data_IF_925218891871
#
_entry.id   IF_925218891871
#
_cell.length_a   1.000
_cell.length_b   1.000
_cell.length_c   1.000
_cell.angle_alpha   90.00
_cell.angle_beta   90.00
_cell.angle_gamma   90.00
#
_symmetry.space_group_name_H-M   'P 1'
#
loop_
_entity.id
_entity.type
_entity.pdbx_description
1 polymer ?
#
# COMPACT_ATOMS: atom_id res chain seq x y z
N UNK A 1 0.26 -2.56 -12.37
CA UNK A 1 0.84 -1.07 -11.57
C UNK A 1 0.49 0.20 -12.86
N UNK A 2 -0.08 -0.13 -14.19
CA UNK A 2 -0.54 0.90 -14.57
C UNK A 2 -1.90 1.35 -13.95
N UNK A 3 -2.52 0.77 -14.05
CA UNK A 3 -3.59 1.11 -13.63
C UNK A 3 -3.98 1.61 -11.91
N UNK A 4 -3.36 0.81 -11.17
CA UNK A 4 -3.16 1.93 -9.68
C UNK A 4 -2.78 3.22 -10.26
N UNK A 5 -1.75 3.13 -10.72
CA UNK A 5 -1.25 4.42 -10.56
C UNK A 5 -2.02 6.01 -11.19
N UNK A 6 -2.83 4.94 -12.74
CA UNK A 6 -4.29 5.93 -13.28
C UNK A 6 -4.57 6.10 -12.07
N UNK A 7 -5.64 4.95 -11.30
CA UNK A 7 -6.29 5.53 -10.32
C UNK A 7 -5.76 6.59 -9.05
N UNK A 8 -4.70 6.56 -8.95
CA UNK A 8 -4.07 7.38 -8.19
C UNK A 8 -4.08 8.84 -7.81
N UNK A 9 -3.50 8.99 -9.74
CA UNK A 9 -3.29 10.51 -10.22
C UNK A 9 -4.63 11.08 -10.65
N UNK A 10 -5.10 10.34 -11.05
CA UNK A 10 -7.11 11.36 -12.37
C UNK A 10 -7.75 10.69 -11.41
N UNK A 11 -7.93 9.66 -10.09
CA UNK A 11 -9.79 9.73 -9.77
C UNK A 11 -9.40 9.65 -7.83
N UNK A 12 -8.29 9.91 -7.75
CA UNK A 12 -8.67 10.76 -6.16
C UNK A 12 -8.46 11.86 -5.83
N UNK A 13 -9.68 12.65 -5.71
CA UNK A 13 -9.65 13.54 -5.67
C UNK A 13 -9.07 14.64 -4.15
N UNK A 14 -8.62 13.64 -3.44
CA UNK A 14 -8.00 14.19 -2.46
C UNK A 14 -6.31 13.91 -2.60
N UNK A 15 -5.70 13.02 -3.23
CA UNK A 15 -4.64 13.45 -3.19
C UNK A 15 -4.26 14.67 -4.64
N UNK A 16 -5.18 14.80 -5.35
CA UNK A 16 -4.80 16.11 -6.15
C UNK A 16 -5.08 17.41 -5.53
N UNK A 17 -5.99 17.39 -4.51
CA UNK A 17 -6.13 18.97 -3.83
C UNK A 17 -4.97 19.00 -2.80
N UNK A 18 -3.88 17.45 -2.29
CA UNK A 18 -3.07 17.77 -1.50
C UNK A 18 -1.73 18.18 -1.67
N UNK A 19 -2.04 17.61 -3.11
CA UNK A 19 -0.18 18.12 -3.55
C UNK A 19 -0.64 19.64 -4.38
N UNK A 20 -1.55 20.15 -4.22
CA UNK A 20 -1.69 21.75 -4.27
C UNK A 20 -1.79 22.50 -3.03
N UNK A 21 -2.10 22.05 -1.61
CA UNK A 21 -1.88 22.62 -0.73
C UNK A 21 -1.03 21.87 0.46
N UNK A 22 0.35 21.10 0.16
CA UNK A 22 0.86 19.99 1.02
C UNK A 22 1.03 21.00 2.51
N UNK A 23 1.23 21.93 2.76
CA UNK A 23 1.03 23.07 3.95
C UNK A 23 0.02 22.48 4.67
N UNK A 24 -1.41 22.46 4.64
CA UNK A 24 -2.37 22.18 5.61
C UNK A 24 -2.63 20.36 5.09
N UNK A 25 -2.32 19.74 4.48
CA UNK A 25 -2.31 17.91 4.33
C UNK A 25 -1.48 17.82 5.28
N UNK A 26 -0.08 18.37 5.60
CA UNK A 26 0.40 18.08 6.56
C UNK A 26 0.15 18.49 8.17
N UNK A 27 -0.96 19.42 8.64
CA UNK A 27 -1.89 19.99 9.43
C UNK A 27 -2.51 19.07 10.16
N UNK A 28 -3.53 18.29 9.26
CA UNK A 28 -4.30 17.39 9.40
C UNK A 28 -3.89 16.03 9.25
N UNK A 29 -3.67 15.07 10.54
CA UNK A 29 -2.93 13.89 11.13
C UNK A 29 -3.93 12.43 10.21
N UNK A 30 -5.29 12.91 9.57
CA UNK A 30 -6.12 11.64 8.17
C UNK A 30 -5.23 12.24 6.75
N UNK A 31 -5.51 13.36 6.27
CA UNK A 31 -4.48 13.78 5.49
C UNK A 31 -3.46 13.28 4.85
N UNK A 32 -2.39 13.69 6.17
CA UNK A 32 -1.06 13.27 6.10
C UNK A 32 -0.64 11.70 6.39
N UNK A 33 -1.68 10.70 7.05
CA UNK A 33 -1.49 9.16 6.64
C UNK A 33 -1.39 8.99 5.15
N UNK A 34 -2.87 9.39 4.65
CA UNK A 34 -3.11 9.30 3.23
C UNK A 34 -2.30 9.57 2.00
N UNK A 35 -1.25 10.45 2.31
CA UNK A 35 -0.39 11.02 1.31
C UNK A 35 0.90 10.04 1.66
N UNK A 36 1.31 10.44 2.72
CA UNK A 36 2.59 9.80 3.07
C UNK A 36 2.78 8.35 3.52
N UNK A 37 2.42 8.29 4.99
CA UNK A 37 2.00 6.92 5.74
C UNK A 37 1.42 5.70 5.17
N UNK A 38 0.72 5.93 4.41
CA UNK A 38 -0.44 4.48 3.52
C UNK A 38 0.55 4.37 2.25
N UNK A 39 1.20 5.35 1.68
CA UNK A 39 2.11 4.70 0.00
C UNK A 39 3.29 4.18 0.86
N UNK A 40 3.80 4.72 1.88
CA UNK A 40 5.22 4.41 2.47
C UNK A 40 5.07 2.98 2.54
N UNK A 41 3.90 2.14 3.75
CA UNK A 41 3.63 0.98 3.56
C UNK A 41 3.40 0.10 2.72
N UNK A 42 2.48 0.85 1.44
CA UNK A 42 2.62 -0.13 0.78
C UNK A 42 3.51 -0.38 -0.60
N UNK A 43 4.22 0.81 -0.25
CA UNK A 43 5.62 0.65 -1.44
C UNK A 43 6.60 -0.20 -0.37
N UNK A 44 6.76 -0.95 1.08
CA UNK A 44 7.82 -1.55 1.75
C UNK A 44 7.04 -2.85 1.22
N UNK A 45 5.43 -3.18 1.60
CA UNK A 45 4.89 -4.48 0.86
C UNK A 45 5.11 -4.75 -0.36
N UNK A 46 5.26 -3.82 -1.64
CA UNK A 46 5.57 -4.26 -2.75
C UNK A 46 7.19 -4.87 -2.89
N UNK A 47 8.24 -4.19 -2.03
CA UNK A 47 9.53 -4.53 -2.20
C UNK A 47 9.61 -6.03 -1.51
N UNK A 48 8.82 -6.11 -0.64
CA UNK A 48 8.73 -7.81 0.01
C UNK A 48 8.06 -8.82 -0.98
N UNK A 49 6.57 -8.50 -1.57
CA UNK A 49 6.43 -9.40 -2.54
C UNK A 49 7.37 -9.69 -3.77
N UNK A 50 7.86 -8.95 -4.30
CA UNK A 50 9.19 -8.53 -5.18
C UNK A 50 10.16 -9.22 -5.11
N UNK A 51 10.86 -9.38 -3.93
CA UNK A 51 11.98 -10.30 -3.32
C UNK A 51 11.44 -10.86 -2.86
N UNK A 52 10.35 -11.96 -2.61
CA UNK A 52 9.77 -13.09 -2.12
C UNK A 52 9.92 -13.97 -4.11
N UNK A 53 9.19 -13.35 -4.64
CA UNK A 53 9.55 -13.82 -5.94
C UNK A 53 10.62 -14.26 -6.28
N UNK A 54 11.53 -12.76 -6.62
CA UNK A 54 12.80 -13.16 -6.98
C UNK A 54 13.59 -14.48 -6.47
N UNK A 55 13.53 -14.40 -5.32
CA UNK A 55 14.05 -15.67 -4.19
C UNK A 55 13.52 -16.41 -4.39
N UNK A 56 12.08 -16.80 -4.52
CA UNK A 56 11.23 -18.31 -4.90
C UNK A 56 11.62 -19.04 -5.87
N UNK A 57 12.10 -17.69 -6.77
CA UNK A 57 12.57 -18.36 -8.47
C UNK A 57 13.90 -18.97 -8.51
N UNK A 58 14.99 -18.52 -7.78
CA UNK A 58 16.06 -19.02 -7.56
C UNK A 58 17.03 -20.31 -6.69
N UNK A 59 15.46 -20.89 -6.52
CA UNK A 59 15.21 -21.92 -5.32
C UNK A 59 15.32 -23.26 -6.67
N UNK A 60 16.06 -24.35 -5.88
CA UNK A 60 16.09 -25.29 -7.10
C UNK A 60 15.64 -26.36 -6.03
N UNK A 61 15.02 -26.56 -5.36
CA UNK A 61 14.52 -27.09 -3.83
C UNK A 61 12.69 -26.80 -4.22
N UNK A 62 11.43 -27.72 -4.50
CA UNK A 62 10.58 -27.52 -4.84
C UNK A 62 9.73 -27.27 -3.25
N UNK A 63 10.23 -27.61 -2.15
CA UNK A 63 9.97 -27.65 -0.98
C UNK A 63 10.48 -26.04 0.15
N UNK A 64 11.31 -25.78 -0.39
CA UNK A 64 11.84 -24.57 0.27
C UNK A 64 11.10 -23.62 -0.65
N UNK A 65 10.87 -23.42 -2.06
CA UNK A 65 10.94 -22.45 -2.86
C UNK A 65 9.10 -22.42 -2.16
N UNK A 66 8.33 -23.07 -1.93
CA UNK A 66 7.17 -23.25 -1.62
C UNK A 66 7.22 -22.58 0.02
N UNK A 67 8.09 -22.76 0.55
CA UNK A 67 7.85 -22.30 2.52
C UNK A 67 8.56 -21.07 2.33
N UNK A 68 9.55 -20.08 1.23
CA UNK A 68 9.72 -18.72 1.15
C UNK A 68 8.72 -17.82 0.59
N UNK A 69 7.97 -18.42 -0.52
CA UNK A 69 6.93 -17.90 -1.36
C UNK A 69 5.78 -17.64 -0.33
N UNK A 70 5.35 -18.28 0.85
CA UNK A 70 4.38 -18.86 2.05
C UNK A 70 5.29 -17.52 2.97
N UNK A 71 5.51 -17.21 3.19
CA UNK A 71 6.72 -16.38 4.32
C UNK A 71 6.86 -14.99 3.51
N UNK A 72 7.11 -15.02 2.40
CA UNK A 72 7.50 -13.32 2.22
C UNK A 72 6.00 -12.97 1.31
N UNK A 73 5.28 -13.81 1.34
CA UNK A 73 3.81 -13.06 0.11
C UNK A 73 3.18 -13.12 1.43
N UNK A 74 3.37 -13.65 2.79
CA UNK A 74 2.29 -13.69 4.19
C UNK A 74 2.76 -12.48 4.49
N UNK A 75 3.82 -12.04 4.62
CA UNK A 75 4.46 -10.53 5.28
C UNK A 75 3.61 -9.67 4.36
N UNK A 76 3.87 -9.97 3.26
CA UNK A 76 3.85 -8.76 2.05
C UNK A 76 1.70 -8.52 2.09
N UNK A 77 1.23 -9.64 2.47
CA UNK A 77 0.18 -9.73 2.53
C UNK A 77 -0.75 -8.94 3.96
N UNK A 78 0.07 -9.26 4.83
CA UNK A 78 -0.02 -8.71 6.48
C UNK A 78 0.18 -7.34 6.33
N UNK A 79 1.04 -7.06 5.80
CA UNK A 79 1.53 -5.30 5.53
C UNK A 79 0.28 -4.48 4.39
N UNK A 80 0.23 -4.93 4.21
CA UNK A 80 -1.26 -4.40 2.91
C UNK A 80 -2.30 -4.56 4.10
N UNK A 81 -2.79 -5.76 4.88
CA UNK A 81 -3.89 -5.66 4.77
C UNK A 81 -3.42 -4.42 6.34
N UNK A 82 -2.03 -4.53 7.29
CA UNK A 82 -2.41 -3.41 8.23
C UNK A 82 -2.25 -2.10 7.87
N UNK A 83 -1.92 -1.54 6.26
CA UNK A 83 -1.78 -0.49 5.57
C UNK A 83 -3.46 -0.21 5.38
N UNK A 84 -4.27 -1.20 5.16
CA UNK A 84 -5.41 -1.05 4.46
C UNK A 84 -6.20 -0.80 5.72
N UNK A 85 -6.49 -1.71 6.62
CA UNK A 85 -7.21 -2.01 8.16
C UNK A 85 -6.87 -0.40 8.70
N UNK A 86 -5.86 -0.09 9.36
CA UNK A 86 -5.90 1.20 9.27
C UNK A 86 -6.36 2.05 8.35
N UNK A 87 -6.14 2.12 7.28
CA UNK A 87 -7.35 3.20 5.99
C UNK A 87 -8.67 2.60 6.19
N UNK A 88 -9.14 1.95 6.77
CA UNK A 88 -10.48 1.81 6.98
C UNK A 88 -10.88 2.31 8.62
N UNK A 89 -10.19 1.69 9.46
CA UNK A 89 -10.43 2.67 10.76
C UNK A 89 -10.04 4.34 11.07
N UNK A 90 -9.17 4.57 10.17
CA UNK A 90 -8.98 6.19 10.26
C UNK A 90 -9.67 7.35 9.80
N UNK A 91 -10.82 6.81 8.33
CA UNK A 91 -11.12 7.14 7.64
C UNK A 91 -12.76 6.83 7.54
N UNK A 92 -13.47 7.82 8.73
CA UNK A 92 -15.28 7.86 8.52
C UNK A 92 -15.26 8.35 7.11
N UNK A 93 -14.75 7.38 6.54
CA UNK A 93 -15.48 8.27 5.13
C UNK A 93 -16.70 6.64 5.15
N UNK A 94 -17.60 7.63 4.30
CA UNK A 94 -18.66 7.10 4.22
C UNK A 94 -19.00 6.63 3.08
N UNK A 95 -19.56 5.47 2.91
CA UNK A 95 -19.08 4.40 1.86
C UNK A 95 -20.23 4.97 0.06
N UNK A 96 -21.04 6.26 0.69
CA UNK A 96 -21.52 7.15 -0.24
C UNK A 96 -21.31 8.67 0.19
N UNK A 97 -20.92 9.52 -0.72
CA UNK A 97 -20.86 10.96 -0.35
C UNK A 97 -22.29 11.44 -0.51
N UNK A 98 -22.88 11.38 1.00
CA UNK A 98 -23.77 12.35 1.73
C UNK A 98 -23.84 12.58 3.26
#
# INVERSE_FOLDING_TARGET
MLLGILMYLFFSTITTSAFQNMGEAMGNSVVRFWIVEHPTIMLVALVFAHIGVARARKMVNPNSKHRTTLIFQGISLALILYGTTLTWSLAERPLLPF
#
